data_IF_882255905125
#
_entry.id   IF_882255905125
#
_cell.length_a   1.000
_cell.length_b   1.000
_cell.length_c   1.000
_cell.angle_alpha   90.00
_cell.angle_beta   90.00
_cell.angle_gamma   90.00
#
_symmetry.space_group_name_H-M   'P 1'
#
loop_
_entity.id
_entity.type
_entity.pdbx_description
1 polymer ?
#
# COMPACT_ATOMS: atom_id res chain seq x y z
N UNK A 1 13.61 -53.18 -5.77
CA UNK A 1 12.68 -52.39 -5.46
C UNK A 1 11.55 -51.75 -6.12
N UNK A 2 10.95 -51.22 -6.65
CA UNK A 2 9.96 -50.31 -7.39
C UNK A 2 10.43 -49.34 -6.97
N UNK A 3 10.95 -47.84 -7.39
CA UNK A 3 11.31 -47.07 -7.23
C UNK A 3 9.29 -45.88 -7.18
N UNK A 4 9.23 -45.38 -6.23
CA UNK A 4 7.68 -44.98 -5.60
C UNK A 4 8.30 -43.68 -7.16
N UNK A 5 7.49 -43.83 -7.65
CA UNK A 5 7.16 -43.04 -9.38
C UNK A 5 6.58 -41.33 -8.06
N UNK A 6 6.38 -41.35 -7.52
CA UNK A 6 5.88 -40.12 -6.25
C UNK A 6 7.08 -39.92 -5.30
N UNK A 7 8.09 -40.00 -5.00
CA UNK A 7 8.90 -39.88 -4.46
C UNK A 7 9.74 -38.92 -5.58
N UNK A 8 9.67 -37.47 -5.29
CA UNK A 8 10.71 -36.59 -5.55
C UNK A 8 11.98 -36.34 -4.73
N UNK A 9 12.68 -37.11 -5.96
CA UNK A 9 14.09 -36.76 -5.08
C UNK A 9 14.81 -35.92 -5.41
N UNK A 10 15.24 -34.53 -4.17
CA UNK A 10 15.53 -33.67 -4.53
C UNK A 10 16.74 -33.63 -4.57
N UNK A 11 17.96 -34.11 -5.61
CA UNK A 11 19.34 -34.41 -5.46
C UNK A 11 20.01 -32.81 -6.33
N UNK A 12 21.04 -32.05 -5.63
CA UNK A 12 21.76 -31.38 -6.37
C UNK A 12 23.34 -32.31 -6.75
N UNK A 13 23.69 -32.87 -8.00
CA UNK A 13 24.37 -33.59 -7.82
C UNK A 13 25.42 -32.26 -8.77
N UNK A 14 25.19 -30.99 -9.01
CA UNK A 14 26.06 -30.22 -9.61
C UNK A 14 27.07 -29.47 -9.14
N UNK A 15 28.01 -29.38 -9.21
CA UNK A 15 29.31 -28.11 -8.08
C UNK A 15 28.42 -26.65 -8.87
N UNK A 16 28.88 -25.91 -8.02
CA UNK A 16 28.43 -24.22 -7.82
C UNK A 16 29.38 -23.98 -9.37
N UNK A 17 28.90 -23.44 -10.29
CA UNK A 17 29.27 -22.73 -11.36
C UNK A 17 29.31 -23.79 -12.86
N UNK A 18 28.95 -24.82 -12.81
CA UNK A 18 28.79 -25.80 -13.71
C UNK A 18 27.43 -25.68 -14.38
N UNK A 19 27.03 -25.55 -15.54
CA UNK A 19 26.19 -25.84 -16.74
C UNK A 19 25.61 -26.84 -16.62
N UNK A 20 23.95 -26.87 -15.99
CA UNK A 20 23.43 -27.96 -15.69
C UNK A 20 22.98 -28.53 -17.30
N UNK A 21 23.50 -30.08 -16.76
CA UNK A 21 23.67 -30.47 -18.05
C UNK A 21 22.09 -31.53 -17.62
N UNK A 22 21.81 -31.61 -16.62
CA UNK A 22 20.19 -32.40 -16.74
C UNK A 22 19.30 -32.07 -15.70
N UNK A 23 18.46 -32.21 -15.53
CA UNK A 23 16.73 -31.90 -14.13
C UNK A 23 17.25 -31.71 -13.79
N UNK A 24 17.60 -30.67 -13.16
CA UNK A 24 17.65 -30.33 -11.49
C UNK A 24 16.39 -29.93 -11.03
N UNK A 25 16.22 -29.98 -9.65
CA UNK A 25 14.95 -29.30 -9.04
C UNK A 25 14.90 -28.03 -9.09
N UNK A 26 15.03 -27.23 -10.13
CA UNK A 26 15.22 -26.03 -9.72
C UNK A 26 14.09 -25.32 -8.52
N UNK A 27 14.85 -24.71 -8.06
CA UNK A 27 13.82 -23.84 -6.91
C UNK A 27 14.24 -22.26 -7.49
N UNK A 28 13.28 -22.02 -8.21
CA UNK A 28 12.89 -20.71 -9.32
C UNK A 28 11.36 -20.19 -9.50
N UNK A 29 11.28 -19.23 -9.92
CA UNK A 29 10.24 -18.73 -10.57
C UNK A 29 10.29 -18.19 -11.92
N UNK A 30 8.81 -17.58 -11.98
CA UNK A 30 9.18 -17.64 -13.36
C UNK A 30 8.98 -15.83 -14.13
N UNK A 31 10.14 -16.06 -14.81
CA UNK A 31 9.90 -14.90 -15.70
C UNK A 31 8.94 -13.74 -16.11
N UNK A 32 8.62 -12.52 -15.48
CA UNK A 32 7.69 -12.01 -16.72
C UNK A 32 7.88 -10.83 -16.97
N UNK A 33 7.63 -10.48 -18.26
CA UNK A 33 7.70 -8.64 -18.83
C UNK A 33 6.32 -7.92 -18.49
N UNK A 34 5.33 -8.76 -17.57
CA UNK A 34 3.90 -8.39 -17.61
C UNK A 34 3.37 -8.87 -16.24
N UNK A 35 2.82 -8.09 -15.32
CA UNK A 35 1.95 -8.17 -14.10
C UNK A 35 0.74 -9.85 -14.31
N UNK A 36 1.53 -10.64 -13.26
CA UNK A 36 0.65 -11.94 -13.72
C UNK A 36 -0.98 -11.26 -13.30
N UNK A 37 -1.62 -12.68 -13.76
CA UNK A 37 -3.13 -12.61 -13.49
C UNK A 37 -3.57 -12.94 -12.14
N UNK A 38 -4.21 -12.27 -11.88
CA UNK A 38 -4.89 -12.41 -10.31
C UNK A 38 -5.07 -13.54 -9.99
N UNK A 39 -4.81 -14.39 -8.83
CA UNK A 39 -5.05 -15.99 -8.56
C UNK A 39 -6.47 -15.64 -7.68
N UNK A 40 -6.79 -16.81 -7.60
CA UNK A 40 -7.82 -16.89 -6.38
C UNK A 40 -7.61 -17.44 -4.81
N UNK A 41 -8.15 -16.77 -3.98
CA UNK A 41 -7.45 -17.18 -2.55
C UNK A 41 -7.01 -18.40 -2.26
N UNK A 42 -6.13 -18.73 -1.32
CA UNK A 42 -5.89 -20.19 -1.56
C UNK A 42 -4.67 -20.67 -2.35
N UNK A 43 -5.07 -20.02 -3.75
CA UNK A 43 -4.16 -21.00 -4.68
C UNK A 43 -2.74 -20.76 -4.50
N UNK A 44 -1.66 -21.53 -5.01
CA UNK A 44 -0.64 -20.95 -5.04
C UNK A 44 0.14 -20.47 -6.08
N UNK A 45 0.94 -19.41 -5.80
CA UNK A 45 1.94 -18.83 -7.11
C UNK A 45 3.45 -19.00 -6.99
N UNK A 46 3.76 -18.37 -8.04
CA UNK A 46 4.95 -18.57 -8.17
C UNK A 46 5.76 -17.22 -7.94
N UNK A 47 6.90 -17.06 -7.56
CA UNK A 47 8.10 -16.31 -7.47
C UNK A 47 8.52 -15.62 -8.41
N UNK A 48 8.56 -14.41 -8.66
CA UNK A 48 8.71 -13.75 -9.81
C UNK A 48 10.26 -13.37 -9.73
N UNK A 49 10.43 -13.80 -10.76
CA UNK A 49 12.10 -13.19 -11.12
C UNK A 49 12.26 -12.45 -12.48
N UNK A 50 12.65 -11.28 -12.41
CA UNK A 50 13.24 -10.39 -13.64
C UNK A 50 14.08 -11.26 -15.00
N UNK A 51 14.15 -10.56 -16.12
CA UNK A 51 15.50 -11.44 -16.94
C UNK A 51 16.33 -11.81 -17.14
N UNK A 52 16.94 -11.26 -15.60
CA UNK A 52 18.55 -11.93 -15.29
C UNK A 52 18.41 -12.59 -14.11
N UNK A 53 17.16 -13.29 -13.83
CA UNK A 53 16.92 -14.19 -12.72
C UNK A 53 17.03 -13.32 -10.98
N UNK A 54 17.20 -12.45 -11.31
CA UNK A 54 16.76 -11.57 -9.66
C UNK A 54 15.54 -11.40 -8.97
N UNK A 55 14.64 -11.74 -7.99
CA UNK A 55 13.78 -11.89 -7.43
C UNK A 55 13.14 -10.28 -7.43
N UNK A 56 11.73 -10.65 -8.23
CA UNK A 56 11.12 -8.90 -8.06
C UNK A 56 10.27 -9.39 -6.89
N UNK A 57 10.30 -8.47 -5.75
CA UNK A 57 10.04 -8.53 -4.71
C UNK A 57 9.01 -6.72 -4.50
N UNK A 58 7.76 -6.69 -4.72
CA UNK A 58 7.23 -5.95 -4.95
C UNK A 58 7.06 -5.23 -3.18
N UNK A 59 7.66 -3.72 -2.38
CA UNK A 59 7.42 -3.38 -1.23
C UNK A 59 6.04 -2.66 -1.03
N UNK A 60 5.67 -3.06 -1.81
CA UNK A 60 3.82 -2.06 -1.66
C UNK A 60 2.70 -3.02 -2.03
N UNK A 61 1.31 -2.77 -1.57
CA UNK A 61 0.10 -3.41 -2.01
C UNK A 61 0.25 -3.35 -3.62
N UNK A 62 -0.69 -4.71 -3.96
CA UNK A 62 -0.90 -4.88 -5.27
C UNK A 62 -1.45 -3.39 -5.40
N UNK A 63 -1.70 -3.09 -6.83
CA UNK A 63 -2.84 -2.02 -7.00
C UNK A 63 -4.24 -1.98 -6.77
N UNK A 64 -4.81 -3.26 -6.94
CA UNK A 64 -6.17 -3.73 -6.11
C UNK A 64 -6.62 -3.57 -4.57
N UNK A 65 -5.10 -3.46 -3.69
CA UNK A 65 -4.98 -3.22 -2.39
C UNK A 65 -4.71 -2.09 -2.12
N UNK A 66 -4.26 -0.92 -2.71
CA UNK A 66 -4.07 0.15 -2.78
C UNK A 66 -5.40 1.37 -3.52
N UNK A 67 -5.62 2.46 -2.56
CA UNK A 67 -6.58 2.99 -2.63
C UNK A 67 -6.42 4.62 -2.41
N UNK A 68 -6.66 5.64 -2.98
CA UNK A 68 -6.62 6.84 -2.99
C UNK A 68 -7.45 7.94 -2.95
N UNK A 69 -7.76 9.24 -2.38
CA UNK A 69 -8.79 10.36 -2.68
C UNK A 69 -8.20 11.52 -3.07
N UNK A 70 -8.83 12.57 -3.25
CA UNK A 70 -8.46 13.98 -2.97
C UNK A 70 -9.48 14.63 -3.07
N UNK A 71 -9.46 15.51 -2.05
CA UNK A 71 -10.41 16.44 -1.35
C UNK A 71 -9.91 17.39 -0.78
N UNK A 72 -10.94 18.98 -1.49
CA UNK A 72 -10.57 20.15 -0.82
C UNK A 72 -11.78 19.98 0.14
N UNK A 73 -11.16 21.05 1.48
CA UNK A 73 -11.64 21.49 2.77
C UNK A 73 -11.30 22.38 2.37
N UNK A 74 -12.38 23.58 3.28
CA UNK A 74 -12.19 24.82 3.49
C UNK A 74 -13.20 25.71 4.49
N UNK A 75 -13.38 25.03 4.89
CA UNK A 75 -14.01 24.95 6.58
C UNK A 75 -13.93 24.18 7.73
N UNK A 76 -14.18 24.27 8.96
CA UNK A 76 -14.04 24.33 10.08
C UNK A 76 -14.37 22.60 10.62
N UNK A 77 -15.37 22.25 9.73
CA UNK A 77 -16.34 21.19 9.73
C UNK A 77 -15.62 20.14 9.06
N UNK A 78 -15.71 18.73 10.10
CA UNK A 78 -15.38 17.42 9.82
C UNK A 78 -15.73 16.74 8.36
N UNK A 79 -14.57 16.82 7.23
CA UNK A 79 -14.75 16.12 6.02
C UNK A 79 -14.08 14.81 5.76
N UNK A 80 -14.88 13.82 5.21
CA UNK A 80 -14.28 12.79 4.99
C UNK A 80 -13.38 13.18 3.56
N UNK A 81 -11.93 12.72 3.94
CA UNK A 81 -10.50 12.53 2.91
C UNK A 81 -10.66 11.39 2.45
N UNK A 82 -10.65 10.17 2.69
CA UNK A 82 -10.67 8.94 2.52
C UNK A 82 -12.49 7.87 2.93
N UNK A 83 -12.88 7.78 1.36
CA UNK A 83 -14.36 7.09 2.01
C UNK A 83 -13.59 5.85 2.77
N UNK A 84 -14.59 4.84 3.86
CA UNK A 84 -14.48 4.06 4.55
C UNK A 84 -14.33 2.62 3.46
N UNK A 85 -13.60 1.88 3.75
CA UNK A 85 -13.89 0.41 3.04
C UNK A 85 -15.28 -0.39 3.77
N UNK A 86 -15.14 -1.86 3.21
CA UNK A 86 -15.98 -2.65 3.10
C UNK A 86 -15.92 -3.23 4.40
N UNK A 87 -16.93 -3.96 5.36
CA UNK A 87 -16.71 -4.83 6.46
C UNK A 87 -15.75 -5.11 6.90
N UNK A 88 -14.85 -4.75 7.79
CA UNK A 88 -13.16 -5.57 7.74
C UNK A 88 -12.32 -5.49 7.61
N UNK A 89 -12.34 -4.29 6.72
CA UNK A 89 -11.29 -3.19 5.18
C UNK A 89 -10.84 -2.39 6.32
N UNK A 90 -9.36 -2.30 6.70
CA UNK A 90 -8.43 -1.21 7.27
C UNK A 90 -8.03 -0.56 6.01
N UNK A 91 -7.78 0.84 6.13
CA UNK A 91 -7.40 1.87 5.10
C UNK A 91 -6.12 2.42 6.08
N UNK A 92 -4.84 1.71 6.04
CA UNK A 92 -3.52 2.23 6.47
C UNK A 92 -2.93 3.20 5.71
N UNK A 93 -2.56 3.91 5.68
CA UNK A 93 -1.63 5.45 4.96
C UNK A 93 -0.59 5.24 4.88
N UNK A 94 -0.29 5.16 3.55
CA UNK A 94 0.88 5.23 2.99
C UNK A 94 1.62 6.40 2.03
N UNK A 95 0.56 7.46 2.10
CA UNK A 95 0.86 9.05 1.26
C UNK A 95 -0.09 9.89 2.43
N UNK A 96 0.41 11.25 2.32
CA UNK A 96 -0.37 12.00 2.51
C UNK A 96 0.13 13.42 2.15
N UNK A 97 -0.64 14.08 1.28
CA UNK A 97 0.10 15.33 0.55
C UNK A 97 -1.15 16.51 1.24
N UNK A 98 -0.67 17.83 1.56
CA UNK A 98 -1.87 18.93 1.86
C UNK A 98 -1.09 20.26 1.25
N UNK A 99 -2.11 20.64 0.75
CA UNK A 99 -1.42 21.95 0.10
C UNK A 99 -2.41 23.35 0.24
N UNK A 100 -1.52 24.48 0.71
CA UNK A 100 -2.86 25.20 1.25
C UNK A 100 -2.45 25.96 0.00
N UNK A 101 -3.56 26.54 -0.64
CA UNK A 101 -3.39 27.68 -1.47
C UNK A 101 -4.21 28.87 -1.22
N UNK A 102 -4.73 28.90 0.31
CA UNK A 102 -5.14 30.06 0.59
C UNK A 102 -3.86 31.21 0.98
N UNK A 103 -4.42 32.63 1.07
CA UNK A 103 -3.13 33.77 1.61
C UNK A 103 -3.19 33.30 3.42
N UNK A 104 -3.99 32.50 3.99
CA UNK A 104 -4.03 32.30 5.25
C UNK A 104 -3.55 30.88 5.95
N UNK A 105 -2.53 31.21 7.23
CA UNK A 105 -1.90 29.78 7.56
C UNK A 105 -3.63 28.91 8.20
N UNK A 106 -3.19 27.65 8.08
CA UNK A 106 -4.23 26.79 8.84
C UNK A 106 -3.46 25.25 9.55
N UNK A 107 -4.48 25.40 10.01
CA UNK A 107 -3.95 23.99 10.97
C UNK A 107 -4.78 22.63 10.48
N UNK A 108 -4.24 21.05 10.02
CA UNK A 108 -5.10 20.65 9.06
C UNK A 108 -5.38 19.15 10.14
N UNK A 109 -6.28 19.02 11.21
CA UNK A 109 -6.14 17.85 12.19
C UNK A 109 -6.87 16.40 11.44
N UNK A 110 -6.36 15.16 11.67
CA UNK A 110 -6.57 13.99 10.96
C UNK A 110 -7.19 13.51 11.67
N UNK A 111 -8.09 12.25 11.74
CA UNK A 111 -8.78 11.35 12.32
C UNK A 111 -8.67 9.65 11.64
N UNK A 112 -8.70 8.99 12.32
CA UNK A 112 -8.88 7.63 11.24
C UNK A 112 -10.19 6.96 11.15
N UNK A 113 -11.52 7.54 12.11
CA UNK A 113 -12.91 7.44 12.42
C UNK A 113 -13.52 8.73 12.56
N UNK A 114 -14.52 8.61 12.25
CA UNK A 114 -15.56 10.20 12.08
C UNK A 114 -15.37 10.46 13.65
N UNK A 115 -15.84 11.68 13.63
CA UNK A 115 -15.90 12.15 15.32
C UNK A 115 -14.63 11.80 16.61
N UNK A 116 -13.89 10.54 16.17
CA UNK A 116 -13.10 10.03 16.61
C UNK A 116 -11.95 10.81 17.01
N UNK A 117 -11.03 10.62 17.94
CA UNK A 117 -9.56 11.17 18.35
C UNK A 117 -8.52 11.51 17.10
N UNK A 118 -8.16 12.78 17.37
CA UNK A 118 -7.08 13.96 16.60
C UNK A 118 -5.80 12.46 16.50
N UNK A 119 -5.70 12.16 15.17
CA UNK A 119 -4.57 11.15 15.20
C UNK A 119 -3.43 11.57 15.13
N UNK A 120 -3.00 13.24 14.47
CA UNK A 120 -2.02 13.65 14.38
C UNK A 120 -2.71 15.30 13.40
N UNK A 121 -1.65 16.11 13.62
CA UNK A 121 -1.79 17.69 13.02
C UNK A 121 -0.96 18.12 12.00
N UNK A 122 -1.13 18.33 10.83
CA UNK A 122 -0.28 19.28 10.33
C UNK A 122 -0.35 21.04 10.73
N UNK A 123 0.72 21.74 10.67
CA UNK A 123 0.37 23.06 10.36
C UNK A 123 0.96 23.27 9.03
N UNK A 124 0.26 24.04 8.09
CA UNK A 124 -0.22 24.52 6.67
C UNK A 124 -0.10 25.85 6.33
N UNK A 125 1.08 26.94 6.28
CA UNK A 125 1.41 28.09 6.04
C UNK A 125 0.43 28.54 4.71
N UNK A 126 0.33 29.33 4.50
CA UNK A 126 -0.48 29.72 3.34
C UNK A 126 0.28 29.92 1.93
N UNK A 127 -0.26 29.11 1.08
CA UNK A 127 0.78 28.99 -0.07
C UNK A 127 1.84 27.79 -0.36
N UNK A 128 1.50 26.97 1.12
CA UNK A 128 2.60 26.00 1.20
C UNK A 128 2.18 24.49 0.78
N UNK A 129 3.31 23.81 0.61
CA UNK A 129 3.10 22.42 0.55
C UNK A 129 3.56 21.55 1.67
N UNK A 130 2.49 20.66 2.19
CA UNK A 130 3.46 19.78 3.47
C UNK A 130 3.23 17.95 3.04
N UNK A 131 3.66 17.52 3.07
CA UNK A 131 3.40 15.90 3.03
C UNK A 131 5.13 14.94 3.32
N UNK A 132 4.15 13.70 3.06
CA UNK A 132 5.10 12.97 3.38
C UNK A 132 4.49 11.40 3.07
N UNK A 133 5.90 10.80 2.56
CA UNK A 133 5.10 9.20 2.14
C UNK A 133 5.87 8.39 3.76
N UNK A 134 5.10 7.24 4.18
CA UNK A 134 5.38 6.22 4.90
C UNK A 134 5.81 4.38 4.19
N UNK A 135 7.02 4.30 4.83
CA UNK A 135 7.68 3.26 4.52
C UNK A 135 7.21 2.48 5.15
N UNK A 136 6.33 2.70 6.16
CA UNK A 136 5.55 1.33 7.09
C UNK A 136 4.35 2.53 7.39
N UNK A 137 3.52 1.81 6.60
CA UNK A 137 1.88 2.08 6.54
C UNK A 137 1.22 2.88 8.10
N UNK A 138 0.59 4.05 8.74
CA UNK A 138 0.00 4.13 9.24
C UNK A 138 -1.51 3.22 9.76
N UNK A 139 -1.37 2.81 10.84
CA UNK A 139 -2.50 1.64 10.72
C UNK A 139 -3.70 2.27 11.15
N UNK A 140 -5.04 2.19 10.21
CA UNK A 140 -6.24 2.63 11.19
C UNK A 140 -6.90 1.95 12.34
N UNK A 141 -7.51 2.38 12.96
CA UNK A 141 -7.45 1.89 14.12
C UNK A 141 -8.70 0.65 14.01
N UNK A 142 -9.76 1.37 13.53
CA UNK A 142 -10.94 0.53 13.27
C UNK A 142 -11.43 0.55 11.95
N UNK A 143 -11.62 -0.75 11.26
CA UNK A 143 -12.08 -1.10 9.95
C UNK A 143 -13.61 -0.42 9.58
N UNK A 144 -13.65 -0.48 8.41
CA UNK A 144 -14.90 0.17 7.86
C UNK A 144 -15.41 1.59 8.07
N UNK A 145 -14.19 2.38 8.22
CA UNK A 145 -14.06 3.81 9.20
C UNK A 145 -13.38 4.62 8.18
N UNK A 146 -13.82 5.50 7.43
CA UNK A 146 -13.27 6.95 7.05
C UNK A 146 -12.15 7.48 7.62
N UNK A 147 -11.22 8.27 6.56
CA UNK A 147 -10.23 9.11 7.20
C UNK A 147 -11.45 10.43 7.19
N UNK A 148 -11.08 11.25 8.31
CA UNK A 148 -11.37 12.47 7.99
C UNK A 148 -10.41 13.75 8.43
N UNK A 149 -10.57 14.89 7.98
CA UNK A 149 -9.75 16.38 8.40
C UNK A 149 -10.78 17.15 8.59
N UNK A 150 -10.15 18.00 9.35
CA UNK A 150 -10.69 19.03 9.67
C UNK A 150 -10.09 20.07 9.67
N UNK A 151 -10.09 21.37 9.24
CA UNK A 151 -8.99 22.69 10.08
C UNK A 151 -9.55 23.31 11.21
N UNK A 152 -8.13 23.80 11.45
CA UNK A 152 -8.39 24.71 12.96
C UNK A 152 -9.08 25.99 12.88
N UNK A 153 -8.93 26.55 11.33
CA UNK A 153 -9.16 27.73 10.62
C UNK A 153 -10.03 27.74 9.54
N UNK A 154 -11.20 27.98 9.25
CA UNK A 154 -11.67 28.16 7.96
C UNK A 154 -10.30 29.12 6.80
N UNK A 155 -10.26 28.23 5.82
CA UNK A 155 -9.19 29.24 4.30
C UNK A 155 -10.46 28.76 3.45
N UNK A 156 -9.62 29.77 2.26
CA UNK A 156 -10.38 29.22 0.81
C UNK A 156 -10.22 27.56 -0.12
N UNK A 157 -8.87 27.30 0.28
CA UNK A 157 -8.78 26.18 -0.32
C UNK A 157 -7.31 25.30 0.06
N UNK A 158 -7.95 24.50 0.69
CA UNK A 158 -6.93 23.25 1.48
C UNK A 158 -7.22 22.15 0.83
N UNK A 159 -5.88 21.38 -0.26
CA UNK A 159 -6.18 20.46 -0.92
C UNK A 159 -5.40 18.90 0.01
N UNK A 160 -5.97 17.93 0.19
CA UNK A 160 -5.70 16.89 0.41
C UNK A 160 -5.50 15.55 0.00
N UNK A 161 -4.14 15.09 -0.46
CA UNK A 161 -4.26 13.74 -1.30
C UNK A 161 -3.67 13.05 -0.43
N UNK A 162 -4.84 11.87 -0.64
CA UNK A 162 -3.99 10.68 0.58
C UNK A 162 -3.81 9.23 -0.25
N UNK A 163 -3.26 8.70 0.30
CA UNK A 163 -3.54 7.08 -0.20
C UNK A 163 -3.04 6.35 0.70
N UNK A 164 -3.95 5.14 0.76
CA UNK A 164 -3.33 3.97 1.89
C UNK A 164 -3.82 2.63 1.45
N UNK A 165 -3.36 1.41 1.53
CA UNK A 165 -3.17 0.11 1.68
C UNK A 165 -4.58 -0.26 2.23
N UNK A 166 -5.49 -0.93 1.51
CA UNK A 166 -6.06 -1.87 2.04
C UNK A 166 -5.76 -2.94 2.52
N UNK A 167 -6.15 -3.57 4.02
CA UNK A 167 -5.79 -4.92 4.85
C UNK A 167 -6.97 -5.32 5.20
N UNK A 168 -7.32 -6.42 5.56
CA UNK A 168 -8.42 -7.05 5.62
C UNK A 168 -7.91 -8.00 6.89
#
# INVERSE_FOLDING_TARGET
>A
MPVDANAAEVQGTVAHDAVDANNPVKIGGIARQANPTAVAALDRTDAFFDDVGRQVVISNQVRDLVTRATTTISSTTETTILAAGAAGVFHDLTLLTVSNTSATDTRVDFRDVTAGAIQFSLFVKAGAVVGFSLTTPMTQTTAASAWTAQLGTAVTDVRILVQACKNV
#
